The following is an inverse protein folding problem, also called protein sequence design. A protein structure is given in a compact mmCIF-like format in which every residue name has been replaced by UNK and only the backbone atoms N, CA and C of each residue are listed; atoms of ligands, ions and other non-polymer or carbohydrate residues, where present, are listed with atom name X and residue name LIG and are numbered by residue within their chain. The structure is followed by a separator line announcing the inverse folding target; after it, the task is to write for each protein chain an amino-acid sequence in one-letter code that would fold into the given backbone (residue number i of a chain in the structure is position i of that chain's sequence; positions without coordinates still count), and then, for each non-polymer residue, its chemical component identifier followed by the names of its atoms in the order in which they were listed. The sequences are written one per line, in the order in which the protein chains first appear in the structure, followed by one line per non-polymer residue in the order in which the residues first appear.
data_IF_600101577341
#
_entry.id   IF_600101577341
#
_cell.length_a   1.000
_cell.length_b   1.000
_cell.length_c   1.000
_cell.angle_alpha   90.00
_cell.angle_beta   90.00
_cell.angle_gamma   90.00
#
_symmetry.space_group_name_H-M   'P 1'
#
loop_
_entity.id
_entity.type
_entity.pdbx_description
1 polymer ?
#
# COMPACT_ATOMS: atom_id res chain seq x y z
N UNK A 1 -17.83 36.31 18.52
CA UNK A 1 -17.87 35.19 18.32
C UNK A 1 -17.92 33.86 18.48
N UNK A 2 -19.04 33.38 18.49
CA UNK A 2 -19.60 32.39 19.55
C UNK A 2 -18.82 31.13 19.48
N UNK A 3 -17.89 30.53 19.67
CA UNK A 3 -17.18 29.41 19.45
C UNK A 3 -17.61 28.30 18.92
N UNK A 4 -17.87 27.34 17.95
CA UNK A 4 -18.52 25.94 17.46
C UNK A 4 -18.45 25.24 18.91
N UNK A 5 -19.33 24.77 19.43
CA UNK A 5 -19.35 23.81 20.69
C UNK A 5 -18.50 22.75 20.36
N UNK A 6 -17.99 21.83 21.68
CA UNK A 6 -16.33 21.36 21.72
C UNK A 6 -16.70 20.26 20.78
N UNK A 7 -18.55 19.28 21.03
CA UNK A 7 -18.63 18.46 20.50
C UNK A 7 -18.87 18.24 18.77
N UNK A 8 -19.13 19.51 18.04
CA UNK A 8 -19.16 19.92 16.68
C UNK A 8 -17.71 19.58 16.34
N UNK A 9 -16.60 20.64 16.85
CA UNK A 9 -15.17 20.60 16.40
C UNK A 9 -14.80 19.06 16.49
N UNK A 10 -14.83 18.67 17.76
CA UNK A 10 -14.28 17.26 17.26
C UNK A 10 -15.12 16.10 16.22
N UNK A 11 -16.33 16.46 16.06
CA UNK A 11 -16.19 15.91 14.30
C UNK A 11 -16.35 16.41 13.41
N UNK A 12 -15.37 17.32 13.40
CA UNK A 12 -15.31 17.59 12.08
C UNK A 12 -14.05 17.72 12.11
N UNK A 13 -12.74 17.26 13.10
CA UNK A 13 -11.88 17.10 12.81
C UNK A 13 -11.63 15.56 12.74
N UNK A 14 -12.62 14.25 13.28
CA UNK A 14 -12.94 13.10 12.68
C UNK A 14 -13.49 12.89 11.35
N UNK A 15 -14.05 14.13 10.97
CA UNK A 15 -14.55 13.71 9.47
C UNK A 15 -13.39 14.32 8.90
N UNK A 16 -12.08 14.97 8.95
CA UNK A 16 -11.12 15.16 7.98
C UNK A 16 -10.02 14.26 8.50
N UNK A 17 -9.97 13.86 9.36
CA UNK A 17 -9.35 12.57 9.41
C UNK A 17 -9.74 11.50 8.65
N UNK A 18 -11.06 10.90 8.45
CA UNK A 18 -11.31 10.07 8.03
C UNK A 18 -11.32 10.18 6.26
N UNK A 19 -11.78 11.17 5.82
CA UNK A 19 -10.78 11.58 4.48
C UNK A 19 -9.77 11.69 4.29
N UNK A 20 -8.55 12.30 5.05
CA UNK A 20 -7.23 12.23 4.94
C UNK A 20 -6.88 10.65 4.64
N UNK A 21 -7.75 10.01 5.59
CA UNK A 21 -7.20 8.79 5.25
C UNK A 21 -7.24 7.59 4.03
N UNK A 22 -8.88 8.08 3.31
CA UNK A 22 -9.46 7.87 2.36
C UNK A 22 -8.79 8.24 0.89
N UNK A 23 -7.99 9.64 1.15
CA UNK A 23 -7.67 10.13 0.08
C UNK A 23 -6.27 9.36 0.34
N UNK A 24 -5.43 9.11 1.20
CA UNK A 24 -3.98 8.68 0.74
C UNK A 24 -3.81 6.93 0.69
N UNK A 25 -5.18 6.16 1.09
CA UNK A 25 -5.59 4.42 -0.06
C UNK A 25 -5.68 5.35 -1.30
N UNK A 26 -6.79 5.77 -1.25
CA UNK A 26 -6.87 6.16 -3.27
C UNK A 26 -5.15 6.68 -3.70
N UNK A 27 -4.69 7.78 -3.30
CA UNK A 27 -3.05 7.64 -3.78
C UNK A 27 -2.38 6.16 -3.59
N UNK A 28 -2.21 5.47 -2.97
CA UNK A 28 -1.41 4.23 -2.82
C UNK A 28 -2.09 3.66 -3.39
N UNK A 29 -3.49 3.29 -4.11
CA UNK A 29 -3.92 2.33 -5.26
C UNK A 29 -3.28 3.09 -6.83
N UNK A 30 -3.09 4.38 -7.04
CA UNK A 30 -2.52 5.04 -7.81
C UNK A 30 -1.08 4.63 -8.15
N UNK A 31 -0.29 4.23 -6.99
CA UNK A 31 0.92 4.37 -6.88
C UNK A 31 1.69 2.42 -7.56
N UNK A 32 2.89 3.03 -7.91
CA UNK A 32 3.42 1.26 -8.55
C UNK A 32 3.58 0.45 -7.74
N UNK A 33 2.59 -0.86 -8.19
CA UNK A 33 2.11 -1.98 -7.05
C UNK A 33 0.74 -1.89 -6.79
N UNK A 34 0.29 -0.73 -7.01
CA UNK A 34 -1.20 -0.51 -6.19
C UNK A 34 -2.47 -1.37 -6.78
N UNK A 35 -2.11 -1.45 -8.03
CA UNK A 35 -3.07 -2.47 -8.92
C UNK A 35 -2.56 -3.51 -9.59
N UNK A 36 -3.06 -4.39 -10.07
CA UNK A 36 -2.51 -5.19 -11.16
C UNK A 36 -2.32 -4.91 -12.33
N UNK A 37 -2.74 -3.71 -12.76
CA UNK A 37 -2.64 -3.15 -13.61
C UNK A 37 -1.43 -2.42 -14.12
N UNK A 38 -1.19 -1.79 -12.83
CA UNK A 38 0.57 -0.93 -12.65
C UNK A 38 1.12 -1.76 -11.57
N UNK A 39 1.77 -2.66 -11.98
CA UNK A 39 2.65 -3.66 -11.30
C UNK A 39 4.26 -2.90 -11.20
N UNK A 40 4.57 -3.37 -10.03
CA UNK A 40 6.41 -3.03 -9.73
C UNK A 40 7.04 -3.72 -10.92
N UNK A 41 7.68 -3.32 -12.00
CA UNK A 41 8.93 -4.38 -12.69
C UNK A 41 9.78 -4.68 -11.79
N UNK A 42 10.48 -5.88 -11.73
CA UNK A 42 11.59 -6.84 -10.86
C UNK A 42 11.81 -7.75 -11.86
N UNK A 43 13.45 -7.83 -11.93
CA UNK A 43 14.34 -8.78 -12.33
C UNK A 43 14.31 -10.22 -11.60
N UNK A 44 13.71 -10.44 -10.73
CA UNK A 44 13.35 -11.63 -10.58
C UNK A 44 12.42 -11.94 -9.25
N UNK A 45 11.60 -12.94 -8.97
CA UNK A 45 11.09 -13.12 -7.64
C UNK A 45 11.80 -13.12 -6.40
N UNK A 46 12.87 -12.99 -6.17
CA UNK A 46 13.96 -13.29 -5.39
C UNK A 46 14.26 -11.79 -4.70
N UNK A 47 13.57 -10.81 -5.69
CA UNK A 47 14.10 -9.74 -5.15
C UNK A 47 12.56 -8.70 -4.22
N UNK A 48 11.36 -9.65 -4.61
CA UNK A 48 9.93 -9.06 -4.81
C UNK A 48 10.26 -8.72 -2.85
N UNK A 49 10.55 -10.54 -2.11
CA UNK A 49 10.09 -9.91 -0.41
C UNK A 49 11.13 -8.95 -0.20
N UNK A 50 11.95 -8.66 -0.29
CA UNK A 50 13.22 -7.49 -0.06
C UNK A 50 12.72 -6.46 -0.43
N UNK A 51 12.45 -6.10 -0.84
CA UNK A 51 11.60 -5.00 -1.76
C UNK A 51 10.44 -4.69 -1.29
N UNK A 52 9.67 -5.20 -0.75
CA UNK A 52 8.61 -5.22 -0.12
C UNK A 52 8.13 -4.64 1.15
N UNK A 53 9.28 -5.50 1.62
CA UNK A 53 9.34 -5.04 3.15
C UNK A 53 10.59 -3.90 3.54
N UNK A 54 10.97 -3.36 2.87
CA UNK A 54 11.51 -2.10 2.49
C UNK A 54 10.76 -0.98 2.56
N UNK A 55 8.92 -0.79 1.86
CA UNK A 55 8.13 -0.22 1.96
C UNK A 55 7.60 0.00 2.91
N UNK A 56 7.09 1.59 2.92
CA UNK A 56 6.43 1.90 4.05
C UNK A 56 5.17 2.36 4.09
N UNK A 57 4.10 2.22 5.00
CA UNK A 57 2.56 2.04 5.10
C UNK A 57 2.28 3.41 4.85
N UNK A 58 1.25 3.94 3.35
CA UNK A 58 1.14 4.97 3.11
C UNK A 58 0.30 5.82 4.32
N UNK A 59 -0.17 5.21 5.53
CA UNK A 59 -1.33 5.99 6.16
C UNK A 59 -0.35 6.11 7.69
N UNK A 60 0.68 5.41 8.12
CA UNK A 60 1.21 5.62 9.53
C UNK A 60 2.99 5.51 9.16
N UNK A 61 3.44 5.48 8.21
CA UNK A 61 4.88 4.74 7.77
C UNK A 61 5.30 3.96 8.54
N UNK A 62 4.63 3.45 9.42
CA UNK A 62 5.20 1.60 9.30
C UNK A 62 5.77 1.01 8.68
N UNK A 63 6.29 -0.02 9.02
CA UNK A 63 6.74 -1.38 8.04
C UNK A 63 5.36 -2.23 8.21
N UNK A 64 5.61 -3.16 7.04
CA UNK A 64 5.10 -4.08 6.76
C UNK A 64 5.79 -5.13 7.13
N UNK A 65 4.49 -6.59 7.26
CA UNK A 65 4.88 -7.68 7.36
C UNK A 65 4.08 -8.64 6.80
N UNK A 66 5.25 -9.29 5.53
CA UNK A 66 5.04 -9.85 4.70
C UNK A 66 3.60 -11.20 6.04
N UNK A 67 2.56 -11.46 4.51
CA UNK A 67 1.60 -12.92 4.72
C UNK A 67 1.56 -13.76 4.15
N UNK A 68 1.37 -13.00 2.62
CA UNK A 68 1.33 -14.00 1.45
C UNK A 68 2.00 -13.81 0.62
N UNK A 69 2.72 -14.37 -0.28
CA UNK A 69 3.18 -14.45 -1.42
C UNK A 69 3.07 -15.02 -2.89
N UNK A 70 1.97 -14.62 -3.54
CA UNK A 70 0.95 -14.89 -4.53
C UNK A 70 1.56 -15.26 -5.69
N UNK A 71 1.45 -16.05 -6.98
CA UNK A 71 1.74 -16.31 -8.20
C UNK A 71 0.64 -15.79 -8.94
N UNK A 72 0.20 -15.22 -9.79
CA UNK A 72 -0.67 -14.98 -10.36
C UNK A 72 -1.34 -15.43 -11.47
N UNK A 73 0.16 -15.93 -11.82
CA UNK A 73 0.46 -16.09 -13.69
C UNK A 73 0.90 -15.17 -14.70
N UNK A 74 1.39 -15.48 -15.61
CA UNK A 74 2.08 -14.23 -16.95
C UNK A 74 3.17 -14.06 -15.93
N UNK A 75 4.04 -14.62 -15.00
CA UNK A 75 5.37 -13.35 -14.25
C UNK A 75 4.66 -12.53 -13.52
N UNK A 76 3.55 -12.30 -13.45
CA UNK A 76 2.64 -11.52 -12.18
C UNK A 76 2.72 -12.13 -10.84
N UNK A 77 2.97 -11.14 -9.56
CA UNK A 77 2.81 -11.84 -8.28
C UNK A 77 2.32 -10.58 -7.67
N UNK A 78 1.54 -11.41 -6.87
CA UNK A 78 1.28 -10.42 -5.91
C UNK A 78 1.32 -10.56 -4.35
N UNK A 79 2.07 -9.93 -3.66
CA UNK A 79 2.05 -9.62 -1.85
C UNK A 79 0.72 -9.40 -1.36
N UNK A 80 0.67 -10.39 -0.11
CA UNK A 80 -0.05 -9.05 0.26
C UNK A 80 0.59 -9.01 2.16
N UNK A 81 0.09 -7.92 2.35
CA UNK A 81 1.04 -7.25 3.33
C UNK A 81 0.02 -7.11 4.40
N UNK A 82 0.98 -7.02 6.35
CA UNK A 82 0.02 -5.69 6.65
C UNK A 82 0.65 -5.09 7.81
N UNK A 83 0.70 -4.10 8.01
CA UNK A 83 1.14 -3.12 8.78
C UNK A 83 1.30 -3.48 9.97
N UNK A 84 2.84 -2.91 10.66
CA UNK A 84 2.91 -4.28 12.09
C UNK A 84 2.25 -2.73 13.29
N UNK A 85 2.26 -1.49 12.90
CA UNK A 85 2.06 -0.58 13.47
C UNK A 85 0.25 0.30 13.46
N UNK A 86 -0.02 0.13 12.22
CA UNK A 86 -1.38 0.44 12.32
C UNK A 86 -2.59 -1.10 11.88
N UNK A 87 -2.12 -1.97 11.65
CA UNK A 87 -2.55 -2.94 11.23
C UNK A 87 -3.18 -3.08 9.60
N UNK A 88 -3.13 -2.02 9.08
CA UNK A 88 -3.64 -2.08 7.85
C UNK A 88 -3.21 -2.98 6.66
N UNK A 89 -3.87 -3.73 5.68
CA UNK A 89 -4.13 -4.52 5.17
C UNK A 89 -3.30 -4.12 3.60
N UNK A 90 -2.52 -4.76 2.89
CA UNK A 90 -2.03 -3.67 1.49
C UNK A 90 -1.71 -4.86 0.42
N UNK A 91 -2.11 -4.83 -0.36
CA UNK A 91 -1.68 -5.91 -1.66
C UNK A 91 -0.51 -5.05 -2.52
N UNK A 92 0.56 -5.77 -2.84
CA UNK A 92 1.40 -4.99 -4.38
C UNK A 92 1.70 -5.69 -4.69
N UNK A 93 1.54 -5.23 -6.25
CA UNK A 93 1.50 -6.08 -7.36
C UNK A 93 3.07 -5.98 -7.85
N UNK A 94 3.66 -7.18 -8.60
CA UNK A 94 5.01 -6.90 -9.01
C UNK A 94 4.68 -8.33 -10.52
N UNK A 95 5.71 -7.76 -10.74
CA UNK A 95 5.50 -8.02 -12.70
C UNK A 95 7.42 -8.34 -13.10
N UNK A 96 7.21 -10.14 -13.37
CA UNK A 96 8.81 -10.12 -13.26
C UNK A 96 9.11 -9.78 -14.59
N UNK A 97 10.28 -8.91 -15.34
CA UNK A 97 10.59 -8.78 -16.45
C UNK A 97 11.44 -10.00 -16.67
N UNK A 98 11.14 -10.25 -18.26
CA UNK A 98 11.46 -11.36 -19.21
C UNK A 98 13.01 -10.66 -18.85
N UNK A 99 14.27 -11.56 -18.37
CA UNK A 99 15.46 -11.80 -18.88
C UNK A 99 15.58 -12.10 -19.91
N UNK A 100 14.93 -11.08 -21.18
CA UNK A 100 16.03 -11.35 -22.40
C UNK A 100 17.35 -10.54 -22.67
N UNK A 101 18.30 -11.51 -22.39
CA UNK A 101 19.47 -10.68 -23.65
C UNK A 101 19.21 -11.47 -24.55
N UNK A 102 19.18 -10.42 -25.92
CA UNK A 102 19.42 -10.23 -27.26
C UNK A 102 20.48 -11.71 -27.18
#
# INVERSE_FOLDING_TARGET
MKGKRARTARRVDERAAQKLIADRERLARLSPGGTPEHPIGVVSSAVIDGRATTMRCPLCDGHYRLRDHVSEGAGLRRLDLTCHDCGTPRSIWFRLGTTEPN
#
